data_IF_569602876504
#
_entry.id   IF_569602876504
#
_cell.length_a   1.000
_cell.length_b   1.000
_cell.length_c   1.000
_cell.angle_alpha   90.00
_cell.angle_beta   90.00
_cell.angle_gamma   90.00
#
_symmetry.space_group_name_H-M   'P 1'
#
loop_
_entity.id
_entity.type
_entity.pdbx_description
1 polymer ?
#
# COMPACT_ATOMS: atom_id res chain seq x y z
N UNK A 1 32.86 7.96 48.42
CA UNK A 1 31.86 8.00 48.19
C UNK A 1 32.03 7.66 46.60
N UNK A 2 31.04 6.92 46.21
CA UNK A 2 31.42 6.32 44.90
C UNK A 2 29.16 6.51 44.20
N UNK A 3 29.03 7.64 43.77
CA UNK A 3 27.91 8.22 42.91
C UNK A 3 27.62 7.01 42.02
N UNK A 4 26.56 6.24 42.10
CA UNK A 4 25.85 5.55 41.01
C UNK A 4 25.15 6.23 39.79
N UNK A 5 25.44 6.69 38.98
CA UNK A 5 24.70 7.01 37.89
C UNK A 5 24.30 5.55 37.21
N UNK A 6 22.70 5.60 37.81
CA UNK A 6 21.75 4.55 36.73
C UNK A 6 21.57 5.57 35.79
N UNK A 7 22.22 4.98 34.20
CA UNK A 7 21.45 5.09 33.28
C UNK A 7 20.42 4.42 32.51
N UNK A 8 19.52 5.02 33.08
CA UNK A 8 18.27 4.51 32.08
C UNK A 8 18.00 4.33 30.85
N UNK A 9 18.12 2.89 30.79
CA UNK A 9 17.70 2.19 29.27
C UNK A 9 16.16 2.78 28.85
N UNK A 10 16.28 3.57 27.78
CA UNK A 10 14.86 3.51 27.09
C UNK A 10 14.69 3.03 26.05
N UNK A 11 14.00 2.15 26.27
CA UNK A 11 13.67 0.62 24.90
C UNK A 11 12.85 1.61 24.02
N UNK A 12 13.26 1.84 22.91
CA UNK A 12 12.90 2.02 22.15
C UNK A 12 11.92 1.49 21.52
N UNK A 13 10.43 1.30 21.71
CA UNK A 13 9.03 0.45 21.12
C UNK A 13 9.63 0.72 19.35
N UNK A 14 9.91 -0.42 18.82
CA UNK A 14 9.76 -0.89 17.28
C UNK A 14 8.43 -0.58 17.21
N UNK A 15 7.74 0.25 16.51
CA UNK A 15 6.14 0.09 16.17
C UNK A 15 6.16 -0.86 15.48
N UNK A 16 5.94 -1.90 15.49
CA UNK A 16 4.86 -3.05 15.12
C UNK A 16 3.79 -2.63 14.75
N UNK A 17 3.92 -1.68 13.11
CA UNK A 17 2.69 -1.07 13.18
C UNK A 17 2.21 -2.71 12.05
N UNK A 18 1.38 -3.41 12.03
CA UNK A 18 1.03 -4.81 11.43
C UNK A 18 0.87 -4.04 9.89
N UNK A 19 1.82 -4.53 9.11
CA UNK A 19 1.77 -3.96 7.86
C UNK A 19 0.27 -4.43 7.13
N UNK A 20 -0.80 -3.86 6.02
CA UNK A 20 -1.57 -4.39 5.59
C UNK A 20 -1.14 -5.69 4.87
N UNK A 21 -2.28 -6.96 4.39
CA UNK A 21 -2.14 -7.70 3.71
C UNK A 21 -2.16 -6.72 2.06
N UNK A 22 -2.94 -5.73 1.54
CA UNK A 22 -2.86 -5.02 0.70
C UNK A 22 -1.53 -4.43 0.58
N UNK A 23 -0.87 -3.99 1.58
CA UNK A 23 0.29 -3.70 1.21
C UNK A 23 1.65 -4.40 1.34
N UNK A 24 2.11 -5.85 1.64
CA UNK A 24 2.25 -7.17 1.67
C UNK A 24 2.49 -7.03 0.07
N UNK A 25 1.41 -7.58 -0.37
CA UNK A 25 1.23 -7.90 -2.14
C UNK A 25 1.34 -6.84 -3.08
N UNK A 26 1.07 -5.34 -2.65
CA UNK A 26 1.84 -4.31 -3.57
C UNK A 26 2.78 -4.75 -3.70
N UNK A 27 3.69 -4.33 -2.24
CA UNK A 27 5.24 -4.57 -2.02
C UNK A 27 6.09 -5.65 -3.29
N UNK A 28 5.64 -6.94 -2.84
CA UNK A 28 5.60 -7.73 -3.68
C UNK A 28 5.57 -8.02 -4.98
N UNK A 29 4.14 -7.42 -5.79
CA UNK A 29 4.26 -7.48 -6.85
C UNK A 29 4.33 -6.37 -8.22
N UNK A 30 3.74 -5.16 -7.17
CA UNK A 30 3.60 -3.97 -8.26
C UNK A 30 5.19 -3.09 -8.60
N UNK A 31 6.17 -3.20 -7.46
CA UNK A 31 7.69 -2.94 -7.93
C UNK A 31 7.93 -3.15 -8.88
N UNK A 32 7.72 -4.64 -9.49
CA UNK A 32 8.28 -4.88 -10.40
C UNK A 32 8.93 -4.20 -11.72
N UNK A 33 7.61 -3.72 -11.95
CA UNK A 33 8.09 -3.02 -13.33
C UNK A 33 8.27 -1.75 -13.22
N UNK A 34 8.23 -1.46 -11.80
CA UNK A 34 8.53 0.16 -11.75
C UNK A 34 9.72 0.22 -10.61
N UNK A 35 10.98 0.10 -11.15
CA UNK A 35 12.42 0.63 -10.24
C UNK A 35 12.08 2.00 -9.91
N UNK A 36 11.59 2.42 -9.48
CA UNK A 36 11.22 3.66 -8.55
C UNK A 36 11.00 3.81 -7.43
N UNK A 37 10.96 4.66 -6.38
CA UNK A 37 10.16 4.85 -5.50
C UNK A 37 8.33 4.73 -5.93
N UNK A 38 7.81 3.87 -5.23
CA UNK A 38 6.20 3.77 -5.01
C UNK A 38 6.12 4.49 -3.42
N UNK A 39 5.95 6.13 -4.25
CA UNK A 39 5.78 7.35 -3.07
C UNK A 39 4.18 8.18 -3.49
N UNK A 40 3.88 9.43 -2.89
CA UNK A 40 3.15 10.50 -3.47
C UNK A 40 3.08 10.83 -4.67
N UNK A 41 4.49 10.90 -5.03
CA UNK A 41 5.07 11.51 -6.30
C UNK A 41 4.60 10.76 -7.27
N UNK A 42 5.10 9.36 -6.91
CA UNK A 42 4.59 8.25 -8.07
C UNK A 42 3.14 8.23 -8.36
N UNK A 43 2.15 8.44 -7.59
CA UNK A 43 0.65 8.18 -7.37
C UNK A 43 -0.04 9.09 -8.04
N UNK A 44 0.56 10.61 -7.35
CA UNK A 44 -0.21 11.45 -7.36
C UNK A 44 0.64 12.77 -8.56
N UNK A 45 1.24 12.11 -9.24
CA UNK A 45 1.95 12.78 -10.60
C UNK A 45 0.58 14.15 -11.18
N UNK A 46 1.10 14.77 -11.77
CA UNK A 46 0.40 15.50 -12.34
C UNK A 46 -0.30 14.77 -13.53
N UNK A 47 0.29 13.95 -14.53
CA UNK A 47 0.28 13.23 -15.08
C UNK A 47 -0.52 11.55 -15.62
N UNK A 48 -0.97 11.99 -13.79
CA UNK A 48 -1.58 10.72 -13.31
C UNK A 48 -2.85 10.17 -14.32
N UNK A 49 -2.51 8.96 -14.91
CA UNK A 49 -3.88 7.97 -15.86
C UNK A 49 -5.04 7.61 -14.25
N UNK A 50 -4.31 7.14 -13.25
CA UNK A 50 -6.05 6.57 -12.26
C UNK A 50 -6.55 8.05 -11.54
N UNK A 51 -7.85 8.26 -11.90
CA UNK A 51 -8.72 9.53 -11.10
C UNK A 51 -9.79 9.00 -10.56
N UNK A 52 -10.05 7.97 -10.48
CA UNK A 52 -11.12 7.30 -9.87
C UNK A 52 -10.87 5.98 -8.89
N UNK A 53 -12.27 5.86 -8.20
CA UNK A 53 -11.21 4.32 -7.64
C UNK A 53 -11.80 3.01 -8.73
N UNK A 54 -12.49 3.43 -9.50
CA UNK A 54 -12.95 1.90 -10.09
C UNK A 54 -11.64 2.14 -11.53
N UNK A 55 -11.34 3.40 -11.77
CA UNK A 55 -9.86 3.21 -12.77
C UNK A 55 -8.22 2.88 -11.98
N UNK A 56 -8.64 2.81 -10.23
CA UNK A 56 -7.69 2.24 -9.29
C UNK A 56 -7.50 0.78 -9.53
N UNK A 57 -9.04 0.41 -9.38
CA UNK A 57 -9.38 -1.10 -9.45
C UNK A 57 -8.96 -1.65 -10.44
N UNK A 58 -9.61 -1.34 -12.13
CA UNK A 58 -9.18 -1.57 -13.15
C UNK A 58 -7.51 -1.95 -13.82
N UNK A 59 -6.59 -0.70 -12.92
CA UNK A 59 -5.33 -0.82 -12.59
C UNK A 59 -4.48 -1.84 -12.02
N UNK A 60 -4.77 -2.29 -10.75
CA UNK A 60 -4.48 -3.52 -10.16
C UNK A 60 -4.97 -4.37 -10.76
N UNK A 61 -5.79 -4.70 -11.08
CA UNK A 61 -5.98 -5.98 -12.08
C UNK A 61 -5.57 -5.93 -13.11
N UNK A 62 -5.47 -5.19 -13.74
CA UNK A 62 -4.13 -5.20 -14.96
C UNK A 62 -2.66 -5.59 -14.76
N UNK A 63 -2.21 -5.07 -13.46
CA UNK A 63 -1.04 -5.30 -12.40
C UNK A 63 -0.88 -6.45 -12.41
N UNK A 64 -1.97 -7.27 -11.94
CA UNK A 64 -2.43 -8.70 -11.10
C UNK A 64 -2.11 -9.75 -12.31
N UNK A 65 -3.01 -8.93 -13.59
CA UNK A 65 -2.65 -10.11 -14.42
C UNK A 65 -1.26 -10.28 -15.29
N UNK A 66 -0.65 -8.97 -15.91
CA UNK A 66 0.73 -8.67 -16.14
C UNK A 66 1.78 -9.25 -15.67
N UNK A 67 1.95 -10.11 -14.06
CA UNK A 67 2.40 -10.21 -13.14
C UNK A 67 1.79 -12.26 -12.67
N UNK A 68 0.85 -11.99 -13.30
CA UNK A 68 0.37 -13.38 -13.19
C UNK A 68 0.18 -13.73 -11.51
N UNK A 69 0.06 -12.77 -10.81
CA UNK A 69 0.06 -12.67 -9.35
C UNK A 69 -0.46 -14.13 -8.77
N UNK A 70 -1.82 -14.62 -9.52
CA UNK A 70 -2.65 -15.70 -8.57
C UNK A 70 -3.76 -14.76 -8.10
N UNK A 71 -3.76 -13.69 -7.70
CA UNK A 71 -4.72 -13.67 -6.85
C UNK A 71 -6.04 -13.37 -6.70
N UNK A 72 -7.03 -13.55 -5.63
CA UNK A 72 -8.00 -13.50 -5.17
C UNK A 72 -8.79 -11.97 -5.45
N UNK A 73 -9.72 -12.18 -5.94
CA UNK A 73 -10.48 -10.79 -5.51
C UNK A 73 -10.76 -10.15 -4.62
N UNK A 74 -10.33 -10.72 -2.94
CA UNK A 74 -10.28 -9.99 -1.75
C UNK A 74 -9.16 -9.26 -1.80
N UNK A 75 -7.43 -10.26 -1.98
CA UNK A 75 -6.23 -9.54 -2.41
C UNK A 75 -6.14 -8.64 -3.20
N UNK A 76 -6.79 -8.14 -4.65
CA UNK A 76 -6.67 -6.94 -5.41
C UNK A 76 -7.84 -6.11 -4.90
N UNK A 77 -8.40 -6.79 -4.14
CA UNK A 77 -9.10 -5.63 -3.33
C UNK A 77 -8.73 -4.72 -2.04
N UNK A 78 -7.49 -5.82 -1.76
CA UNK A 78 -7.14 -5.50 -0.48
C UNK A 78 -5.82 -4.41 -0.55
N UNK A 79 -4.95 -4.39 -2.19
CA UNK A 79 -4.19 -3.52 -2.42
C UNK A 79 -5.21 -2.12 -3.10
N UNK A 80 -6.10 -2.00 -3.96
CA UNK A 80 -6.75 -1.02 -3.99
C UNK A 80 -7.15 -0.37 -2.67
N UNK A 81 -7.47 -0.76 -1.60
CA UNK A 81 -7.76 -0.56 -0.26
C UNK A 81 -6.31 0.30 0.19
N UNK A 82 -5.39 -0.54 0.54
CA UNK A 82 -4.04 0.44 0.77
C UNK A 82 -3.97 1.78 0.08
N UNK A 83 -3.60 1.31 -1.60
CA UNK A 83 -3.23 2.42 -1.97
C UNK A 83 -4.38 3.21 -1.98
N UNK A 84 -5.73 3.39 -2.09
CA UNK A 84 -6.50 4.54 -1.95
C UNK A 84 -6.74 5.29 -0.36
N UNK A 85 -6.32 4.07 0.68
CA UNK A 85 -5.93 4.98 1.73
C UNK A 85 -5.11 5.54 1.77
N UNK A 86 -4.07 5.34 1.25
CA UNK A 86 -2.55 5.79 1.42
C UNK A 86 -2.44 7.08 0.51
N UNK A 87 -2.76 7.21 -0.70
CA UNK A 87 -2.25 7.81 -1.90
C UNK A 87 -3.93 8.70 -1.96
N UNK A 88 -4.72 8.20 -2.81
CA UNK A 88 -5.63 8.91 -3.57
C UNK A 88 -6.95 8.95 -2.81
N UNK A 89 -7.22 9.10 -1.77
CA UNK A 89 -8.46 9.27 -1.16
C UNK A 89 -9.90 9.27 -1.57
N UNK A 90 -10.19 8.73 -2.59
CA UNK A 90 -11.22 8.82 -3.54
C UNK A 90 -12.52 7.96 -2.75
N UNK A 91 -13.66 8.58 -2.46
CA UNK A 91 -14.84 8.50 -2.05
C UNK A 91 -15.56 6.55 -2.42
N UNK A 92 -15.41 6.03 -1.53
CA UNK A 92 -15.88 4.46 -1.08
C UNK A 92 -17.30 4.41 -0.90
N UNK A 93 -17.96 4.72 -2.28
CA UNK A 93 -19.56 4.63 -2.15
C UNK A 93 -19.61 2.88 -2.33
N UNK A 94 -20.23 2.28 -1.39
CA UNK A 94 -20.50 0.89 -1.14
C UNK A 94 -20.76 0.35 -3.09
N UNK A 95 -20.46 0.24 -3.50
CA UNK A 95 -20.64 -0.26 -5.22
C UNK A 95 -19.46 -0.88 -5.64
N UNK A 96 -18.29 -1.51 -4.81
CA UNK A 96 -17.19 -2.29 -4.84
C UNK A 96 -17.38 -3.49 -4.47
N UNK A 97 -18.51 -4.50 -5.54
CA UNK A 97 -18.17 -6.01 -5.41
C UNK A 97 -17.46 -6.28 -6.54
N UNK A 98 -16.40 -6.38 -6.70
CA UNK A 98 -15.25 -7.15 -7.42
C UNK A 98 -16.51 -8.76 -8.66
N UNK A 99 -16.18 -8.45 -9.73
CA UNK A 99 -17.32 -9.77 -10.20
C UNK A 99 -16.21 -10.70 -10.69
#
# INVERSE_FOLDING_TARGET
MITLLSSAVFANQEQNIPISEGQTLHQESCIACHIVPHDEAFYLRENRKVSSLIGLSTQIGRCAQNFSTGWFPDEEKAVVDYLNQHYYKFQTNNAFEPK
#
